data_IF_794611172300
#
_entry.id   IF_794611172300
#
_cell.length_a   1.000
_cell.length_b   1.000
_cell.length_c   1.000
_cell.angle_alpha   90.00
_cell.angle_beta   90.00
_cell.angle_gamma   90.00
#
_symmetry.space_group_name_H-M   'P 1'
#
loop_
_entity.id
_entity.type
_entity.pdbx_description
1 polymer ?
#
# COMPACT_ATOMS: atom_id res chain seq x y z
N UNK A 1 -6.99 16.49 27.84
CA UNK A 1 -5.90 17.30 28.78
C UNK A 1 -5.55 18.23 27.85
N UNK A 2 -5.60 19.65 28.52
CA UNK A 2 -5.02 20.57 27.88
C UNK A 2 -3.10 19.83 27.90
N UNK A 3 -2.61 19.78 26.85
CA UNK A 3 -1.13 19.59 26.33
C UNK A 3 -1.06 20.58 26.01
N UNK A 4 -0.03 21.24 26.02
CA UNK A 4 0.38 22.45 24.62
C UNK A 4 0.70 21.83 23.60
N UNK A 5 0.20 22.34 22.47
CA UNK A 5 0.35 21.87 21.05
C UNK A 5 2.56 21.91 20.92
N UNK A 6 2.83 21.13 20.63
CA UNK A 6 4.04 20.59 21.01
C UNK A 6 4.48 20.27 18.56
N UNK A 7 5.79 20.62 18.30
CA UNK A 7 6.30 20.60 17.50
C UNK A 7 7.04 19.20 16.99
N UNK A 8 6.24 18.51 16.34
CA UNK A 8 6.83 17.11 15.70
C UNK A 8 8.37 17.25 15.21
N UNK A 9 9.34 16.76 15.79
CA UNK A 9 11.38 17.04 15.44
C UNK A 9 11.62 15.85 15.25
N UNK A 10 13.22 16.16 15.50
CA UNK A 10 14.18 15.02 15.50
C UNK A 10 13.98 14.78 16.89
N UNK A 11 13.84 15.53 18.18
CA UNK A 11 13.88 15.90 19.25
C UNK A 11 12.99 15.38 20.03
N UNK A 12 11.79 15.18 19.49
CA UNK A 12 10.47 15.25 19.87
C UNK A 12 9.50 14.36 18.86
N UNK A 13 9.74 13.63 18.67
CA UNK A 13 9.21 12.36 17.51
C UNK A 13 7.52 11.82 18.21
N UNK A 14 7.52 12.03 19.74
CA UNK A 14 6.43 11.52 20.23
C UNK A 14 5.07 12.64 19.79
N UNK A 15 6.00 13.72 19.65
CA UNK A 15 4.75 15.02 19.16
C UNK A 15 4.23 14.86 17.78
N UNK A 16 2.87 15.48 17.53
CA UNK A 16 2.14 15.18 16.55
C UNK A 16 1.56 16.54 16.56
N UNK A 17 1.63 17.86 16.93
CA UNK A 17 0.64 19.10 17.27
C UNK A 17 -0.08 19.00 18.70
N UNK A 18 -1.42 18.92 18.08
CA UNK A 18 -1.83 18.89 19.01
C UNK A 18 -2.38 17.62 19.70
N UNK A 19 -1.94 16.29 18.72
CA UNK A 19 -1.75 15.04 19.06
C UNK A 19 -0.64 14.46 19.41
N UNK A 20 -0.33 13.17 19.92
CA UNK A 20 0.97 12.60 20.50
C UNK A 20 0.97 10.97 20.04
N UNK A 21 2.02 10.09 20.55
CA UNK A 21 1.91 9.10 20.60
C UNK A 21 1.18 8.28 21.37
N UNK A 22 0.56 8.62 22.39
CA UNK A 22 -0.26 8.82 23.26
C UNK A 22 -1.72 9.01 23.20
N UNK A 23 -2.15 9.52 22.26
CA UNK A 23 -3.37 9.58 21.41
C UNK A 23 -4.13 8.28 21.16
N UNK A 24 -5.17 7.95 21.46
CA UNK A 24 -5.95 6.57 20.99
C UNK A 24 -6.61 6.95 19.53
N UNK A 25 -5.53 6.18 18.50
CA UNK A 25 -5.65 6.41 17.46
C UNK A 25 -6.94 5.72 17.07
N UNK A 26 -7.58 4.29 17.52
CA UNK A 26 -8.99 3.74 17.39
C UNK A 26 -10.49 4.79 17.06
N UNK A 27 -10.17 6.14 18.39
CA UNK A 27 -11.81 6.66 18.43
C UNK A 27 -10.71 8.77 18.33
N UNK A 28 -10.02 8.44 18.19
CA UNK A 28 -9.51 10.15 17.97
C UNK A 28 -8.68 10.07 16.75
N UNK A 29 -8.88 10.80 15.76
CA UNK A 29 -8.22 10.80 14.34
C UNK A 29 -8.22 12.41 14.11
N UNK A 30 -7.37 12.84 13.46
CA UNK A 30 -6.37 14.30 13.04
C UNK A 30 -7.69 14.88 11.99
N UNK A 31 -8.27 15.72 11.88
CA UNK A 31 -8.85 16.28 10.84
C UNK A 31 -8.24 17.49 10.27
N UNK A 32 -6.93 17.31 9.76
CA UNK A 32 -6.55 17.97 8.42
C UNK A 32 -7.00 18.51 7.53
N UNK A 33 -8.34 18.23 7.11
CA UNK A 33 -8.58 19.25 5.71
C UNK A 33 -8.02 18.62 4.19
N UNK A 34 -6.44 17.72 4.40
CA UNK A 34 -5.90 17.52 3.35
C UNK A 34 -6.35 15.92 2.21
N UNK A 35 -6.60 16.03 1.11
CA UNK A 35 -6.82 15.30 0.08
C UNK A 35 -5.37 14.49 -0.29
N UNK A 36 -4.87 13.31 -0.13
CA UNK A 36 -4.09 13.19 -1.12
C UNK A 36 -4.24 12.18 -2.53
N UNK A 37 -4.25 12.84 -4.09
CA UNK A 37 -4.60 12.06 -4.58
C UNK A 37 -3.71 11.83 -5.56
N UNK A 38 -4.06 10.32 -5.85
CA UNK A 38 -2.79 9.70 -6.22
C UNK A 38 -3.64 8.85 -7.75
N UNK A 39 -2.35 7.95 -9.01
CA UNK A 39 -2.88 7.57 -9.89
C UNK A 39 -2.21 6.66 -10.06
N UNK A 40 -2.32 5.26 -9.99
CA UNK A 40 -1.75 3.90 -10.01
C UNK A 40 -2.69 3.54 -11.40
N UNK A 41 -1.34 3.09 -12.54
CA UNK A 41 -1.50 2.64 -14.05
C UNK A 41 -0.95 1.00 -13.67
N UNK A 42 -1.87 -0.25 -13.30
CA UNK A 42 -1.66 -1.27 -13.19
C UNK A 42 -1.43 -2.38 -14.76
N UNK A 43 0.06 -2.40 -14.75
CA UNK A 43 0.44 -2.70 -16.14
C UNK A 43 1.68 -3.85 -16.11
N UNK A 44 1.27 -4.57 -17.19
CA UNK A 44 2.00 -6.09 -17.86
C UNK A 44 3.45 -5.43 -18.07
N UNK A 45 4.34 -5.03 -17.23
CA UNK A 45 5.92 -5.01 -17.20
C UNK A 45 7.07 -5.94 -17.60
N UNK A 46 7.85 -5.41 -18.00
CA UNK A 46 9.31 -6.63 -18.05
C UNK A 46 10.11 -5.58 -17.30
N UNK A 47 10.64 -6.39 -16.37
CA UNK A 47 11.68 -5.77 -15.29
C UNK A 47 13.14 -6.70 -14.87
N UNK A 48 14.17 -6.31 -14.66
CA UNK A 48 15.62 -6.99 -14.06
C UNK A 48 16.21 -6.44 -13.33
N UNK A 49 15.38 -6.82 -11.68
CA UNK A 49 15.97 -6.38 -10.25
C UNK A 49 16.67 -6.80 -10.02
N UNK A 50 17.30 -8.01 -10.13
CA UNK A 50 18.78 -8.51 -9.74
C UNK A 50 19.53 -8.59 -11.10
N UNK A 51 19.16 -8.67 -12.08
CA UNK A 51 20.02 -9.18 -13.24
C UNK A 51 19.18 -10.16 -13.99
N UNK A 52 18.33 -10.19 -13.64
CA UNK A 52 17.26 -11.46 -14.61
C UNK A 52 16.52 -10.80 -15.17
N UNK A 53 16.14 -10.89 -16.29
CA UNK A 53 14.96 -10.08 -16.92
C UNK A 53 14.24 -11.15 -17.20
N UNK A 54 12.60 -10.27 -16.40
CA UNK A 54 11.27 -11.42 -16.49
C UNK A 54 10.07 -10.55 -16.72
N UNK A 55 8.86 -11.18 -16.91
CA UNK A 55 7.51 -10.75 -16.98
C UNK A 55 6.90 -10.29 -15.41
N UNK A 56 6.36 -8.56 -14.97
CA UNK A 56 6.34 -8.41 -13.60
C UNK A 56 4.56 -7.68 -14.16
N UNK A 57 4.39 -7.97 -12.79
CA UNK A 57 2.70 -7.04 -12.54
C UNK A 57 3.21 -5.89 -11.96
N UNK A 58 3.11 -4.54 -12.36
CA UNK A 58 3.27 -3.60 -11.51
C UNK A 58 2.64 -2.24 -11.58
N UNK A 59 2.99 -1.28 -10.30
CA UNK A 59 2.36 -0.14 -10.05
C UNK A 59 3.10 0.84 -11.18
N UNK A 60 2.66 1.80 -12.14
CA UNK A 60 3.39 2.40 -13.60
C UNK A 60 4.90 2.06 -13.27
N UNK A 61 5.57 0.71 -14.00
CA UNK A 61 6.50 0.41 -14.46
C UNK A 61 7.75 -0.02 -13.19
N UNK A 62 7.00 -0.34 -11.95
CA UNK A 62 7.89 -0.31 -11.27
C UNK A 62 7.71 -1.41 -9.65
N UNK A 63 8.36 -2.37 -9.83
CA UNK A 63 8.34 -3.29 -8.15
C UNK A 63 9.46 -2.70 -7.64
N UNK A 64 9.47 -2.34 -6.00
CA UNK A 64 8.05 -1.67 -5.59
C UNK A 64 7.57 -0.69 -6.55
N UNK A 65 6.22 -0.77 -6.55
CA UNK A 65 4.95 0.93 -6.75
C UNK A 65 5.34 2.10 -6.29
N UNK A 66 4.96 3.00 -7.07
CA UNK A 66 5.14 4.26 -5.89
C UNK A 66 4.78 4.54 -4.67
N UNK A 67 5.78 5.24 -3.59
CA UNK A 67 5.49 5.25 -2.77
C UNK A 67 3.85 6.30 -2.44
N UNK A 68 2.64 5.79 -2.14
CA UNK A 68 1.97 6.39 -1.18
C UNK A 68 2.21 6.98 0.16
N UNK A 69 2.35 8.59 0.62
CA UNK A 69 2.99 9.05 1.60
C UNK A 69 1.62 9.37 1.95
N UNK A 70 1.27 9.72 3.19
CA UNK A 70 0.26 10.72 3.70
C UNK A 70 0.50 10.87 5.15
N UNK A 71 0.37 12.09 5.71
CA UNK A 71 0.21 12.17 6.97
C UNK A 71 -1.44 11.73 7.78
N UNK A 72 -1.20 11.54 9.45
CA UNK A 72 -2.25 10.74 10.34
C UNK A 72 -3.55 11.47 10.02
N UNK A 73 -4.40 11.17 9.29
CA UNK A 73 -5.61 12.27 9.08
C UNK A 73 -6.43 12.53 7.86
N UNK A 74 -5.41 12.20 6.88
CA UNK A 74 -5.90 12.49 5.69
C UNK A 74 -6.42 11.86 4.98
N UNK A 75 -6.95 12.34 3.98
CA UNK A 75 -8.01 11.80 2.96
C UNK A 75 -7.10 11.25 1.86
N UNK A 76 -7.43 9.69 1.39
CA UNK A 76 -6.49 9.33 0.77
C UNK A 76 -7.59 8.94 -0.99
N UNK A 77 -7.40 9.34 -1.67
CA UNK A 77 -8.27 9.31 -2.98
C UNK A 77 -7.36 8.32 -3.92
N UNK A 78 -7.38 7.66 -4.47
CA UNK A 78 -6.48 6.64 -5.21
C UNK A 78 -7.10 6.29 -6.58
N UNK A 79 -6.82 6.60 -7.63
CA UNK A 79 -7.10 6.09 -9.07
C UNK A 79 -6.21 5.12 -9.55
N UNK A 80 -6.98 3.89 -9.71
CA UNK A 80 -6.48 2.75 -10.11
C UNK A 80 -7.25 2.01 -11.14
N UNK A 81 -6.21 2.38 -12.25
CA UNK A 81 -6.21 1.89 -13.90
C UNK A 81 -6.07 0.10 -14.00
N UNK A 82 -7.21 -0.60 -14.41
CA UNK A 82 -6.74 -1.66 -15.13
C UNK A 82 -5.87 -1.47 -16.41
N UNK A 83 -4.57 -1.17 -16.50
CA UNK A 83 -4.35 -1.50 -17.91
C UNK A 83 -3.40 -3.41 -18.31
N UNK A 84 -4.47 -4.43 -17.64
CA UNK A 84 -3.78 -5.62 -17.76
C UNK A 84 -5.07 -6.09 -18.48
N UNK A 85 -4.35 -6.81 -20.03
CA UNK A 85 -5.07 -7.62 -20.81
C UNK A 85 -6.14 -8.33 -20.37
N UNK A 86 -5.49 -9.96 -19.90
CA UNK A 86 -5.91 -11.15 -19.03
C UNK A 86 -6.62 -11.43 -17.82
N UNK A 87 -6.64 -10.46 -16.86
CA UNK A 87 -7.05 -9.82 -15.80
C UNK A 87 -7.81 -8.70 -15.13
N UNK A 88 -8.78 -9.79 -14.16
CA UNK A 88 -8.83 -8.27 -13.44
C UNK A 88 -8.27 -7.85 -12.27
N UNK A 89 -8.22 -6.93 -11.39
CA UNK A 89 -7.27 -6.48 -10.20
C UNK A 89 -8.44 -6.25 -8.81
N UNK A 90 -7.91 -6.01 -7.89
CA UNK A 90 -7.98 -5.40 -7.03
C UNK A 90 -6.93 -5.18 -5.66
N UNK A 91 -6.98 -3.94 -5.56
CA UNK A 91 -6.12 -3.59 -4.44
C UNK A 91 -6.31 -2.96 -3.04
N UNK A 92 -5.81 -3.90 -2.19
CA UNK A 92 -5.85 -4.08 -0.72
C UNK A 92 -4.83 -3.23 -0.59
N UNK A 93 -5.23 -2.03 0.76
CA UNK A 93 -5.03 -1.47 1.47
C UNK A 93 -4.50 -2.22 2.60
N UNK A 94 -3.18 -2.59 2.70
CA UNK A 94 -2.82 -3.52 3.69
C UNK A 94 -2.61 -3.01 5.31
N UNK A 95 -3.13 -3.38 6.12
CA UNK A 95 -3.57 -2.89 7.41
C UNK A 95 -3.93 -1.66 7.75
N UNK A 96 -4.86 -1.10 6.59
CA UNK A 96 -5.78 -0.03 6.93
C UNK A 96 -7.22 -0.14 7.51
N UNK A 97 -7.23 -0.28 8.44
CA UNK A 97 -8.84 -0.05 9.29
C UNK A 97 -9.82 -0.35 8.37
N UNK A 98 -9.98 0.56 7.15
CA UNK A 98 -11.08 0.96 6.58
C UNK A 98 -12.50 1.42 6.99
N UNK A 99 -12.62 1.97 8.05
CA UNK A 99 -13.16 2.17 8.95
C UNK A 99 -14.06 3.65 8.16
N UNK A 100 -15.69 2.82 8.33
CA UNK A 100 -16.67 3.32 7.22
C UNK A 100 -16.53 3.66 5.41
N UNK A 101 -15.72 2.89 5.52
CA UNK A 101 -15.35 2.88 3.75
C UNK A 101 -14.36 1.08 3.68
N UNK A 102 -15.63 0.35 4.01
CA UNK A 102 -15.64 -1.45 3.84
C UNK A 102 -15.37 -1.57 2.16
N UNK A 103 -15.98 -0.88 1.75
CA UNK A 103 -16.44 -1.21 -0.27
C UNK A 103 -14.84 -0.90 -0.99
N UNK A 104 -14.44 -0.16 -0.24
CA UNK A 104 -12.63 0.51 -0.39
C UNK A 104 -11.40 -0.35 -0.28
N UNK A 105 -11.80 -1.65 0.83
CA UNK A 105 -10.92 -1.94 1.00
C UNK A 105 -10.21 -3.20 0.42
N UNK A 106 -10.55 -3.82 -1.18
CA UNK A 106 -9.89 -3.96 -2.37
C UNK A 106 -9.94 -5.65 -1.97
N UNK A 107 -10.74 -6.40 -1.85
CA UNK A 107 -10.86 -7.63 -1.79
C UNK A 107 -11.77 -8.26 -2.59
N UNK A 108 -11.24 -8.70 -4.02
CA UNK A 108 -12.19 -9.43 -4.79
C UNK A 108 -12.83 -10.75 -4.35
N UNK A 109 -14.18 -10.38 -4.53
CA UNK A 109 -15.08 -11.50 -3.92
C UNK A 109 -16.17 -11.17 -2.62
N UNK A 110 -15.32 -10.87 -2.00
CA UNK A 110 -15.87 -10.35 -0.35
C UNK A 110 -16.33 -8.91 -0.68
N UNK A 111 -15.33 -7.69 -0.77
CA UNK A 111 -15.89 -6.09 -0.82
C UNK A 111 -15.94 -5.83 -2.26
N UNK A 112 -15.55 -6.08 -3.13
CA UNK A 112 -15.87 -5.55 -4.68
C UNK A 112 -15.29 -6.89 -5.70
N UNK A 113 -15.98 -6.27 -6.25
CA UNK A 113 -16.15 -7.35 -8.00
C UNK A 113 -14.41 -6.89 -8.39
N UNK A 114 -13.53 -7.55 -8.78
CA UNK A 114 -12.58 -6.98 -9.74
C UNK A 114 -13.13 -6.02 -10.76
N UNK A 115 -11.55 -4.90 -10.52
CA UNK A 115 -11.47 -4.20 -11.79
C UNK A 115 -11.53 -4.48 -12.99
N UNK A 116 -12.25 -4.65 -14.22
CA UNK A 116 -11.67 -5.45 -15.41
C UNK A 116 -10.81 -4.85 -16.15
N UNK A 117 -10.05 -5.32 -17.00
CA UNK A 117 -8.98 -4.28 -17.87
C UNK A 117 -9.58 -3.66 -18.79
N UNK A 118 -9.45 -2.43 -19.08
CA UNK A 118 -9.41 -1.00 -19.16
C UNK A 118 -10.27 -0.29 -18.41
N UNK A 119 -10.78 -0.70 -17.05
CA UNK A 119 -11.83 -0.15 -16.32
C UNK A 119 -10.19 0.59 -14.79
N UNK A 120 -11.46 1.83 -14.40
CA UNK A 120 -10.78 2.35 -13.19
C UNK A 120 -11.85 2.51 -12.15
N UNK A 121 -11.51 2.03 -10.85
CA UNK A 121 -11.43 2.34 -9.60
C UNK A 121 -11.12 3.29 -8.74
N UNK A 122 -11.58 4.30 -8.20
CA UNK A 122 -11.12 5.35 -7.24
C UNK A 122 -11.35 4.71 -5.86
N UNK A 123 -10.65 4.19 -5.02
CA UNK A 123 -10.49 4.00 -3.83
C UNK A 123 -10.15 5.50 -3.05
N UNK A 124 -11.30 5.62 -2.03
CA UNK A 124 -11.27 6.34 -0.89
C UNK A 124 -11.65 6.14 0.72
N UNK A 125 -10.58 6.32 1.59
CA UNK A 125 -10.29 5.89 2.34
C UNK A 125 -9.60 7.33 3.62
N UNK A 126 -10.13 7.41 4.86
CA UNK A 126 -9.32 8.13 5.59
C UNK A 126 -7.89 7.33 6.34
N UNK A 127 -7.03 8.46 6.83
CA UNK A 127 -5.15 7.60 7.20
C UNK A 127 -6.04 7.61 9.06
N UNK A 128 -6.51 6.63 9.23
CA UNK A 128 -6.69 6.86 10.81
C UNK A 128 -5.84 6.52 11.84
N UNK A 129 -5.00 5.85 10.96
CA UNK A 129 -3.81 5.32 11.80
C UNK A 129 -2.30 5.49 11.01
N UNK A 130 -1.50 5.59 12.09
CA UNK A 130 -0.32 6.05 11.33
C UNK A 130 1.12 4.82 11.44
N UNK A 131 1.95 4.95 10.69
CA UNK A 131 3.07 3.85 10.83
C UNK A 131 3.21 3.65 9.14
N UNK A 132 4.08 2.59 9.23
CA UNK A 132 4.68 1.88 7.81
C UNK A 132 3.48 0.56 7.65
N UNK A 133 3.23 0.63 6.19
CA UNK A 133 2.60 -0.16 5.73
C UNK A 133 2.56 -0.37 4.27
N UNK A 134 1.74 -1.26 3.52
CA UNK A 134 2.03 -1.11 1.80
C UNK A 134 0.42 -1.58 1.22
N UNK A 135 0.93 -1.12 -0.32
CA UNK A 135 -0.71 -1.77 -0.79
C UNK A 135 -0.18 -2.82 -1.67
N UNK A 136 -1.11 -3.52 -2.33
CA UNK A 136 -0.69 -4.87 -3.00
C UNK A 136 -2.02 -5.14 -3.48
N UNK A 137 -2.20 -6.02 -5.06
CA UNK A 137 -3.22 -6.42 -5.72
C UNK A 137 -3.39 -7.96 -4.44
N UNK A 138 -5.13 -7.91 -4.09
CA UNK A 138 -6.08 -8.87 -3.40
C UNK A 138 -6.61 -10.18 -4.24
N UNK A 139 -5.83 -9.57 -5.95
CA UNK A 139 -6.52 -10.80 -6.82
C UNK A 139 -5.89 -11.82 -7.38
N UNK A 140 -6.19 -13.03 -6.90
CA UNK A 140 -5.07 -13.97 -7.06
C UNK A 140 -3.37 -14.22 -5.82
N UNK A 141 -2.61 -14.64 -7.50
CA UNK A 141 -1.19 -14.23 -6.77
C UNK A 141 -0.30 -13.13 -7.13
N UNK A 142 -0.78 -11.54 -7.91
CA UNK A 142 -0.41 -11.19 -8.47
C UNK A 142 0.30 -10.20 -8.12
N UNK A 143 0.32 -9.87 -6.77
CA UNK A 143 1.05 -9.37 -5.86
C UNK A 143 2.60 -10.02 -5.75
N UNK A 144 2.97 -11.20 -5.82
CA UNK A 144 4.29 -12.08 -5.87
C UNK A 144 4.54 -11.71 -7.20
N UNK A 145 4.07 -11.40 -8.41
CA UNK A 145 4.52 -10.85 -9.44
C UNK A 145 5.06 -9.48 -10.07
N UNK A 146 5.00 -8.57 -8.47
CA UNK A 146 5.55 -7.43 -8.50
C UNK A 146 4.48 -5.99 -8.21
N UNK A 147 3.39 -6.72 -7.79
CA UNK A 147 1.92 -5.68 -7.75
C UNK A 147 1.47 -5.33 -6.46
N UNK A 148 2.51 -4.62 -5.94
CA UNK A 148 2.81 -3.95 -4.39
C UNK A 148 3.97 -2.69 -4.34
N UNK A 149 3.28 -1.65 -3.55
CA UNK A 149 4.52 -0.56 -3.07
C UNK A 149 3.83 -0.14 -1.73
N UNK A 150 5.10 0.89 -1.32
CA UNK A 150 4.66 1.22 0.04
C UNK A 150 3.59 2.51 0.59
N UNK A 151 2.96 2.02 1.80
CA UNK A 151 2.02 3.23 2.18
C UNK A 151 2.54 3.69 3.40
N UNK A 152 2.77 5.00 3.93
CA UNK A 152 3.48 5.84 4.58
C UNK A 152 2.45 6.62 5.00
N UNK A 153 2.20 6.56 6.20
CA UNK A 153 1.22 7.53 7.09
C UNK A 153 2.26 8.63 7.90
N UNK A 154 2.56 9.65 8.02
CA UNK A 154 3.36 9.72 8.58
C UNK A 154 2.62 9.97 9.99
N UNK A 155 2.99 9.87 11.40
CA UNK A 155 2.71 10.50 12.64
C UNK A 155 3.77 10.28 13.57
N UNK A 156 3.45 10.43 15.27
CA UNK A 156 4.02 10.46 16.26
C UNK A 156 4.84 9.17 16.27
N UNK A 157 5.93 8.81 16.56
CA UNK A 157 6.95 7.51 17.15
C UNK A 157 7.70 7.88 18.65
N UNK A 158 7.61 6.46 19.01
CA UNK A 158 7.62 6.72 20.36
C UNK A 158 9.35 6.50 20.84
N UNK A 159 10.40 6.93 19.78
CA UNK A 159 11.22 7.25 20.00
C UNK A 159 12.32 8.51 19.22
N UNK A 160 13.04 9.19 19.21
CA UNK A 160 13.92 10.61 18.04
C UNK A 160 14.65 9.72 17.22
N UNK A 161 14.45 10.41 16.47
CA UNK A 161 15.16 10.13 14.98
C UNK A 161 15.45 11.10 14.32
N UNK A 162 16.61 10.96 13.71
CA UNK A 162 17.05 12.14 12.82
C UNK A 162 16.55 11.94 11.45
N UNK A 163 16.66 10.63 10.70
CA UNK A 163 16.60 10.19 9.96
C UNK A 163 15.11 9.64 9.43
N UNK A 164 14.04 9.57 8.35
CA UNK A 164 13.46 9.08 8.03
C UNK A 164 14.06 8.38 6.64
N UNK A 165 14.70 6.94 6.75
CA UNK A 165 15.51 6.43 5.40
C UNK A 165 13.94 5.85 4.62
N UNK A 166 12.63 5.72 4.94
CA UNK A 166 11.49 5.32 4.17
C UNK A 166 11.53 3.83 4.49
N UNK A 167 10.99 2.49 3.35
CA UNK A 167 10.68 1.68 3.43
C UNK A 167 11.56 0.55 2.88
N UNK A 168 11.78 -0.60 3.64
CA UNK A 168 12.73 -1.47 2.95
C UNK A 168 12.09 -2.74 2.63
N UNK A 169 11.84 -3.04 1.49
CA UNK A 169 11.11 -4.49 1.41
C UNK A 169 12.25 -5.72 1.77
N UNK A 170 11.48 -7.09 2.15
CA UNK A 170 11.74 -7.67 1.97
C UNK A 170 11.06 -9.18 1.22
N UNK A 171 11.47 -9.83 0.16
CA UNK A 171 10.37 -10.84 -0.43
C UNK A 171 11.41 -11.53 -0.79
N UNK A 172 10.83 -12.90 -1.04
CA UNK A 172 11.49 -13.67 -2.27
C UNK A 172 11.19 -13.17 -4.05
N UNK A 173 11.81 -13.77 -4.67
CA UNK A 173 11.65 -13.57 -6.05
C UNK A 173 12.59 -14.43 -7.28
N UNK A 174 10.86 -14.77 -7.85
CA UNK A 174 11.04 -15.77 -8.65
C UNK A 174 11.92 -15.34 -10.48
N UNK A 175 12.27 -15.75 -11.26
CA UNK A 175 12.48 -15.65 -12.29
C UNK A 175 11.89 -16.67 -13.15
N UNK A 176 11.12 -16.82 -13.27
CA UNK A 176 9.80 -16.98 -13.57
C UNK A 176 8.11 -16.53 -13.01
N UNK A 177 6.75 -16.25 -13.88
CA UNK A 177 5.74 -15.83 -13.29
C UNK A 177 5.19 -16.85 -12.05
N UNK A 178 4.51 -16.29 -11.07
CA UNK A 178 4.10 -16.96 -10.27
C UNK A 178 2.86 -17.72 -10.56
N UNK A 179 2.26 -16.92 -11.91
CA UNK A 179 1.09 -17.69 -12.53
C UNK A 179 1.62 -19.30 -13.02
N UNK A 180 2.76 -18.96 -13.56
CA UNK A 180 3.65 -20.07 -14.26
C UNK A 180 4.25 -21.39 -13.65
N UNK A 181 4.17 -21.13 -12.48
CA UNK A 181 4.49 -21.94 -11.35
C UNK A 181 3.35 -22.13 -10.35
N UNK A 182 2.17 -22.03 -10.35
CA UNK A 182 1.16 -22.25 -10.02
C UNK A 182 0.93 -23.62 -9.45
N UNK A 183 0.76 -23.93 -10.95
CA UNK A 183 0.15 -25.18 -11.10
C UNK A 183 1.16 -26.35 -10.22
N UNK A 184 2.12 -26.61 -10.77
CA UNK A 184 3.23 -27.37 -9.56
C UNK A 184 3.11 -27.16 -8.49
N UNK A 185 2.98 -25.80 -8.26
CA UNK A 185 2.93 -25.13 -6.42
C UNK A 185 2.34 -25.93 -5.81
N UNK A 186 0.60 -25.92 -6.47
CA UNK A 186 -0.71 -26.32 -5.74
C UNK A 186 -0.61 -27.93 -5.57
N UNK A 187 0.48 -28.97 -6.19
CA UNK A 187 0.86 -29.85 -6.69
C UNK A 187 1.99 -30.32 -5.75
N UNK A 188 2.70 -29.63 -4.85
CA UNK A 188 3.28 -29.73 -3.81
C UNK A 188 4.95 -29.75 -4.27
N UNK A 189 4.92 -29.40 -5.54
CA UNK A 189 6.46 -28.79 -6.04
C UNK A 189 6.76 -27.71 -5.33
N UNK A 190 7.93 -27.75 -4.87
CA UNK A 190 8.52 -26.42 -4.75
C UNK A 190 9.04 -25.36 -5.52
N UNK A 191 8.47 -24.57 -5.78
CA UNK A 191 9.29 -22.67 -7.25
C UNK A 191 11.05 -23.10 -6.82
N UNK A 192 11.33 -23.16 -7.69
CA UNK A 192 12.61 -22.52 -7.88
C UNK A 192 12.51 -21.04 -7.81
N UNK A 193 13.02 -20.24 -6.87
CA UNK A 193 13.33 -18.72 -6.57
C UNK A 193 14.14 -18.10 -7.68
#
# INVERSE_FOLDING_TARGET
KNGASCVHSATSRSCWGDYSIDTDWYDVIPHTGVTREYWLSVENSTITPDGYTRSAMTFNGTAPGPAIIADWGDNLVIHVTNNLQHNGTAIHFHGIRQKGSLEYDGVPGVTQCPIAPGDTLTYKFQATQYGTTWYHSHFSLQYADGLFGPLIINGPATADYDEDLGVMFLGDWAHQTVFDIWDAARAGTRPSL
#
